data_IF_961449904881
#
_entry.id   IF_961449904881
#
_cell.length_a   1.000
_cell.length_b   1.000
_cell.length_c   1.000
_cell.angle_alpha   90.00
_cell.angle_beta   90.00
_cell.angle_gamma   90.00
#
_symmetry.space_group_name_H-M   'P 1'
#
loop_
_entity.id
_entity.type
_entity.pdbx_description
1 polymer ?
#
# COMPACT_ATOMS: atom_id res chain seq x y z
N UNK A 1 35.14 2.21 41.97
CA UNK A 1 34.44 0.92 41.26
C UNK A 1 33.05 0.89 40.84
N UNK A 2 32.43 1.47 41.75
CA UNK A 2 30.75 1.99 41.33
C UNK A 2 30.98 2.83 39.94
N UNK A 3 31.71 3.68 39.74
CA UNK A 3 31.28 4.68 38.11
C UNK A 3 31.33 3.56 36.91
N UNK A 4 32.47 2.98 37.12
CA UNK A 4 32.98 1.87 36.06
C UNK A 4 31.54 1.01 35.65
N UNK A 5 31.12 0.32 36.59
CA UNK A 5 29.52 -0.47 35.96
C UNK A 5 28.50 0.18 35.36
N UNK A 6 28.63 1.89 36.09
CA UNK A 6 27.19 3.13 35.98
C UNK A 6 27.97 2.96 34.03
N UNK A 7 28.94 3.20 33.97
CA UNK A 7 29.38 3.75 32.51
C UNK A 7 29.44 2.22 31.77
N UNK A 8 29.34 1.35 31.96
CA UNK A 8 29.45 -0.33 31.30
C UNK A 8 28.09 -0.46 31.10
N UNK A 9 27.24 -0.12 32.07
CA UNK A 9 25.31 -0.32 31.81
C UNK A 9 25.00 0.41 31.22
N UNK A 10 25.23 1.94 30.50
CA UNK A 10 25.58 3.16 29.84
C UNK A 10 25.48 2.24 28.31
N UNK A 11 26.97 2.01 27.90
CA UNK A 11 27.38 1.57 27.09
C UNK A 11 26.49 0.71 26.51
N UNK A 12 26.45 -0.69 27.07
CA UNK A 12 25.43 -1.59 26.56
C UNK A 12 24.00 -1.04 26.56
N UNK A 13 23.21 -0.36 26.98
CA UNK A 13 22.42 0.84 26.86
C UNK A 13 21.85 0.94 25.63
N UNK A 14 23.06 2.09 24.75
CA UNK A 14 22.99 2.61 23.58
C UNK A 14 23.18 1.39 22.76
N UNK A 15 23.89 0.64 23.21
CA UNK A 15 24.23 -0.41 22.09
C UNK A 15 23.22 -1.30 21.36
N UNK A 16 21.77 -1.77 22.29
CA UNK A 16 20.64 -2.16 21.72
C UNK A 16 20.09 -0.95 21.32
N UNK A 17 19.71 0.34 21.65
CA UNK A 17 18.72 1.53 20.82
C UNK A 17 19.83 1.03 19.59
N UNK A 18 20.98 1.27 19.04
CA UNK A 18 21.61 0.77 18.01
C UNK A 18 21.29 0.40 16.91
N UNK A 19 21.17 -1.31 17.16
CA UNK A 19 20.53 -2.21 16.67
C UNK A 19 19.25 -2.31 16.64
N UNK A 20 18.06 -1.80 17.32
CA UNK A 20 16.74 -1.37 16.97
C UNK A 20 16.96 -0.74 15.80
N UNK A 21 17.80 0.20 15.66
CA UNK A 21 17.41 0.81 14.64
C UNK A 21 18.11 0.57 12.85
N UNK A 22 18.38 -0.31 12.88
CA UNK A 22 18.51 -1.19 11.72
C UNK A 22 17.56 -2.05 10.78
N UNK A 23 16.48 -0.90 10.01
CA UNK A 23 15.20 -0.96 9.09
C UNK A 23 16.09 -1.64 8.24
N UNK A 24 15.57 -3.22 8.08
CA UNK A 24 15.86 -4.04 7.29
C UNK A 24 14.99 -3.88 5.83
N UNK A 25 14.91 -2.79 5.24
CA UNK A 25 13.75 -2.01 4.12
C UNK A 25 14.46 -3.33 3.19
N UNK A 26 13.48 -4.19 2.44
CA UNK A 26 13.58 -5.12 1.82
C UNK A 26 13.65 -3.80 0.36
N UNK A 27 15.04 -4.18 -0.31
CA UNK A 27 14.95 -3.74 -1.51
C UNK A 27 14.43 -4.13 -3.03
N UNK A 28 14.23 -5.68 -3.09
CA UNK A 28 13.73 -6.46 -4.12
C UNK A 28 12.26 -6.93 -3.59
N UNK A 29 11.58 -6.63 -2.99
CA UNK A 29 10.06 -6.99 -2.24
C UNK A 29 9.33 -6.70 -3.34
N UNK A 30 9.18 -4.91 -3.11
CA UNK A 30 8.26 -4.55 -4.28
C UNK A 30 8.87 -4.48 -5.85
N UNK A 31 7.79 -4.37 -6.82
CA UNK A 31 7.90 -4.28 -8.07
C UNK A 31 7.43 -2.65 -8.36
N UNK A 32 7.22 -2.38 -9.76
CA UNK A 32 7.01 -1.20 -9.94
C UNK A 32 5.60 -1.68 -10.58
N UNK A 33 4.52 -0.66 -10.33
CA UNK A 33 2.80 -1.19 -9.98
C UNK A 33 2.21 -1.21 -11.38
N UNK A 34 2.99 -0.55 -12.44
CA UNK A 34 2.84 -0.24 -14.06
C UNK A 34 3.61 -0.52 -14.63
N UNK A 35 3.32 -1.34 -16.07
CA UNK A 35 4.16 -1.94 -17.14
C UNK A 35 4.77 -0.52 -17.66
N UNK A 36 4.91 0.64 -17.58
CA UNK A 36 5.88 1.79 -18.12
C UNK A 36 6.71 1.95 -16.97
N UNK A 37 7.51 3.33 -17.11
CA UNK A 37 9.12 3.39 -16.68
C UNK A 37 8.03 4.46 -15.45
N UNK A 38 8.63 4.32 -14.43
CA UNK A 38 8.19 5.27 -13.22
C UNK A 38 8.64 6.55 -13.22
N UNK A 39 7.81 7.59 -14.06
CA UNK A 39 7.86 8.94 -13.65
C UNK A 39 6.75 9.26 -12.49
N UNK A 40 7.69 10.31 -12.11
CA UNK A 40 6.46 10.82 -10.68
C UNK A 40 6.17 12.26 -11.36
N UNK A 41 4.75 12.39 -11.11
CA UNK A 41 4.48 14.04 -11.01
C UNK A 41 4.16 14.22 -9.73
N UNK A 42 4.69 13.17 -8.49
CA UNK A 42 4.30 13.71 -7.29
C UNK A 42 4.81 13.10 -6.19
N UNK A 43 5.78 13.69 -5.15
CA UNK A 43 6.71 13.03 -4.30
C UNK A 43 5.91 12.33 -3.00
N UNK A 44 6.12 11.36 -2.06
CA UNK A 44 5.76 11.19 -0.89
C UNK A 44 6.65 12.29 0.17
N UNK A 45 5.41 12.94 1.02
CA UNK A 45 5.56 13.82 1.82
C UNK A 45 5.50 15.41 0.99
N UNK A 46 5.12 15.22 0.07
CA UNK A 46 4.91 17.17 -0.74
C UNK A 46 4.09 17.50 0.09
N UNK A 47 4.08 18.61 0.50
CA UNK A 47 3.06 19.56 0.99
C UNK A 47 2.16 20.34 0.08
N UNK A 48 0.59 19.71 0.42
CA UNK A 48 -0.64 20.65 0.16
C UNK A 48 -1.35 20.91 0.57
N UNK A 49 -2.37 21.96 -0.05
CA UNK A 49 -3.80 22.50 1.51
C UNK A 49 -4.08 21.80 2.21
N UNK A 50 -3.45 21.95 3.58
CA UNK A 50 -4.24 21.13 4.21
C UNK A 50 -3.75 19.79 4.78
N UNK A 51 -2.61 19.25 3.92
CA UNK A 51 -2.54 17.49 4.31
C UNK A 51 -0.82 17.38 3.70
N UNK A 52 0.31 16.65 4.23
CA UNK A 52 1.02 15.68 3.64
C UNK A 52 0.28 15.16 2.46
N UNK A 53 1.63 14.53 1.40
CA UNK A 53 0.87 13.64 0.62
C UNK A 53 1.08 12.17 0.77
N UNK A 54 0.44 11.62 1.00
CA UNK A 54 1.30 10.04 1.58
C UNK A 54 1.30 8.99 0.77
N UNK A 55 1.55 8.95 -0.94
CA UNK A 55 2.00 8.79 -1.73
C UNK A 55 2.68 8.75 -2.61
N UNK A 56 3.26 7.79 -3.93
CA UNK A 56 3.86 8.45 -4.97
C UNK A 56 2.62 8.61 -6.21
N UNK A 57 2.73 9.77 -6.85
CA UNK A 57 1.60 9.86 -7.90
C UNK A 57 2.59 9.93 -9.43
N UNK A 58 2.40 8.30 -9.93
CA UNK A 58 3.40 8.15 -11.18
C UNK A 58 2.48 8.36 -12.38
N UNK A 59 2.78 9.29 -12.93
CA UNK A 59 2.50 9.72 -14.68
C UNK A 59 2.15 8.57 -15.57
N UNK A 60 0.52 9.17 -15.76
CA UNK A 60 0.41 8.09 -17.05
C UNK A 60 0.54 8.52 -18.42
N UNK A 61 1.08 9.58 -18.45
CA UNK A 61 1.58 10.24 -20.04
C UNK A 61 -0.12 10.85 -20.71
N UNK A 62 -1.07 11.34 -19.81
CA UNK A 62 -2.30 11.90 -20.23
C UNK A 62 -3.31 10.59 -20.99
N UNK A 63 -2.98 9.20 -20.29
CA UNK A 63 -3.69 8.34 -21.12
C UNK A 63 -4.33 7.15 -19.81
N UNK A 64 -5.56 7.44 -19.57
CA UNK A 64 -6.07 6.49 -18.87
C UNK A 64 -5.97 4.75 -18.83
N UNK A 65 -6.05 4.11 -17.83
CA UNK A 65 -6.30 2.43 -18.17
C UNK A 65 -5.30 1.81 -18.65
N UNK A 66 -4.10 2.14 -17.98
CA UNK A 66 -2.44 1.36 -17.52
C UNK A 66 -2.98 0.15 -16.74
N UNK A 67 -2.62 -1.31 -17.28
CA UNK A 67 -2.54 -2.50 -16.02
C UNK A 67 -2.34 -2.18 -14.70
N UNK A 68 -2.52 -2.18 -13.82
CA UNK A 68 -2.00 -2.24 -12.62
C UNK A 68 -1.77 -3.17 -11.55
N UNK A 69 -0.68 -3.50 -11.54
CA UNK A 69 0.20 -5.11 -11.25
C UNK A 69 0.41 -4.81 -9.56
N UNK A 70 -0.05 -5.92 -8.71
CA UNK A 70 -0.08 -5.77 -6.91
C UNK A 70 1.70 -5.50 -7.03
N UNK A 71 2.37 -4.76 -6.30
CA UNK A 71 3.51 -4.45 -6.50
C UNK A 71 4.58 -5.80 -5.28
N UNK A 72 3.71 -6.28 -4.99
CA UNK A 72 4.66 -7.97 -3.64
C UNK A 72 2.75 -8.57 -3.82
N UNK A 73 3.66 -10.43 -3.39
CA UNK A 73 2.70 -10.76 -3.04
C UNK A 73 1.55 -10.52 -1.77
N UNK A 74 0.24 -10.69 -1.33
CA UNK A 74 -0.05 -10.64 -0.55
C UNK A 74 -1.78 -11.26 -0.90
N UNK A 75 -2.98 -9.86 0.00
CA UNK A 75 -4.03 -10.31 -0.11
C UNK A 75 -4.43 -9.30 -0.02
N UNK A 76 -5.45 -8.69 -1.15
CA UNK A 76 -6.18 -7.94 -0.89
C UNK A 76 -6.99 -7.60 0.99
N UNK A 77 -6.87 -6.76 1.36
CA UNK A 77 -7.23 -6.47 2.56
C UNK A 77 -8.38 -5.68 2.72
N UNK A 78 -8.33 -4.93 2.23
CA UNK A 78 -9.45 -3.57 1.86
C UNK A 78 -9.45 -3.25 0.59
N UNK A 79 -11.00 -2.50 0.28
CA UNK A 79 -11.21 -1.67 -0.79
C UNK A 79 -12.42 -0.82 -0.49
N UNK A 80 -12.13 0.45 -1.26
CA UNK A 80 -13.25 1.40 -1.26
C UNK A 80 -13.68 2.04 -2.30
N UNK A 81 -14.95 2.32 -2.29
CA UNK A 81 -15.44 3.11 -3.53
C UNK A 81 -15.98 3.94 -3.22
N UNK A 82 -15.59 5.40 -3.49
CA UNK A 82 -16.46 7.05 -3.05
C UNK A 82 -15.90 7.82 -3.44
N UNK A 83 -16.61 9.05 -3.38
CA UNK A 83 -16.50 9.98 -4.28
C UNK A 83 -15.58 10.97 -3.58
N UNK A 84 -14.42 11.66 -4.71
CA UNK A 84 -13.26 12.33 -3.95
C UNK A 84 -12.48 11.85 -3.02
N UNK A 85 -11.39 11.96 -2.67
CA UNK A 85 -10.19 11.08 -1.93
C UNK A 85 -9.74 10.20 -2.94
N UNK A 86 -9.56 9.12 -2.12
CA UNK A 86 -8.91 8.25 -3.74
C UNK A 86 -9.55 7.35 -4.55
N UNK A 87 -11.39 8.03 -4.61
CA UNK A 87 -12.13 7.12 -5.22
C UNK A 87 -11.81 6.14 -5.32
N UNK A 88 -11.57 5.28 -6.21
CA UNK A 88 -12.12 3.47 -6.40
C UNK A 88 -10.12 3.11 -5.36
N UNK A 89 -10.27 2.56 -4.78
CA UNK A 89 -8.39 1.89 -4.21
C UNK A 89 -8.87 0.80 -3.71
N UNK A 90 -7.34 -0.12 -3.67
CA UNK A 90 -7.40 -1.22 -3.17
C UNK A 90 -5.86 -1.42 -1.95
N UNK A 91 -6.24 -1.98 -1.09
CA UNK A 91 -5.43 -2.01 0.34
C UNK A 91 -4.59 -3.57 0.18
N UNK A 92 -3.78 -3.81 -0.33
CA UNK A 92 -3.21 -5.32 0.11
C UNK A 92 -2.03 -5.59 1.45
N UNK A 93 -2.58 -6.34 1.86
CA UNK A 93 -1.82 -6.79 3.31
C UNK A 93 -0.59 -7.70 2.80
N UNK A 94 0.80 -7.72 2.94
CA UNK A 94 1.76 -8.37 2.71
C UNK A 94 2.44 -9.15 3.54
N UNK A 95 3.01 -10.41 3.68
CA UNK A 95 3.54 -11.12 4.84
C UNK A 95 4.43 -10.82 5.55
N UNK A 96 5.63 -9.26 4.39
CA UNK A 96 6.22 -8.86 5.83
C UNK A 96 5.60 -7.80 6.65
N UNK A 97 4.35 -7.49 6.89
CA UNK A 97 4.06 -6.49 7.63
C UNK A 97 3.82 -5.47 6.82
N UNK A 98 3.60 -4.92 5.98
CA UNK A 98 3.96 -4.04 4.79
C UNK A 98 2.75 -4.25 4.19
N UNK A 99 1.98 -2.80 3.27
CA UNK A 99 0.98 -2.84 3.34
C UNK A 99 1.06 -1.85 1.80
N UNK A 100 0.46 -2.38 0.70
CA UNK A 100 0.57 -1.00 -0.72
C UNK A 100 -0.89 -0.52 -1.05
N UNK A 101 -1.36 0.75 -0.98
CA UNK A 101 -2.79 1.46 -1.51
C UNK A 101 -2.09 1.33 -2.94
N UNK A 102 -2.99 1.27 -3.96
CA UNK A 102 -3.57 1.81 -5.45
C UNK A 102 -4.73 2.56 -5.41
N UNK A 103 -4.75 3.58 -5.81
CA UNK A 103 -5.77 4.88 -5.30
C UNK A 103 -6.09 4.97 -7.17
N UNK A 104 -7.69 5.55 -7.21
CA UNK A 104 -7.75 6.46 -8.52
C UNK A 104 -7.87 5.25 -9.81
N UNK A 105 -8.23 4.07 -9.22
CA UNK A 105 -8.78 2.74 -10.28
C UNK A 105 -9.94 3.03 -10.86
N UNK A 106 -9.83 2.72 -11.90
CA UNK A 106 -11.07 2.82 -13.56
C UNK A 106 -11.94 1.85 -12.71
N UNK A 107 -11.47 0.32 -12.48
CA UNK A 107 -11.97 -0.80 -12.41
C UNK A 107 -11.02 -1.63 -11.46
N UNK A 108 -11.96 -2.73 -11.01
CA UNK A 108 -11.04 -3.81 -10.69
C UNK A 108 -11.38 -4.67 -11.47
N UNK A 109 -9.84 -5.97 -11.24
CA UNK A 109 -10.35 -7.38 -11.53
C UNK A 109 -11.79 -7.45 -11.83
N UNK A 110 -11.79 -8.83 -12.92
CA UNK A 110 -13.45 -9.01 -13.06
C UNK A 110 -14.30 -9.79 -11.65
N UNK A 111 -13.10 -10.74 -10.80
CA UNK A 111 -13.28 -11.82 -9.91
C UNK A 111 -14.85 -10.74 -8.45
N UNK A 112 -13.19 -9.46 -8.14
CA UNK A 112 -13.95 -8.98 -6.97
C UNK A 112 -14.52 -7.81 -7.61
N UNK A 113 -15.16 -7.25 -8.63
CA UNK A 113 -15.60 -6.12 -9.75
C UNK A 113 -16.99 -7.08 -9.00
N UNK A 114 -17.13 -8.01 -9.67
CA UNK A 114 -18.64 -8.73 -9.22
C UNK A 114 -18.81 -8.94 -8.02
N UNK A 115 -17.97 -9.26 -7.26
CA UNK A 115 -18.13 -9.43 -5.56
C UNK A 115 -18.59 -8.46 -5.58
N UNK A 116 -18.18 -7.15 -5.72
CA UNK A 116 -18.17 -5.68 -4.88
C UNK A 116 -19.33 -5.01 -5.57
N UNK A 117 -19.60 -5.54 -6.60
CA UNK A 117 -21.47 -5.16 -7.45
C UNK A 117 -22.79 -5.94 -6.54
N UNK A 118 -21.70 -7.33 -6.53
CA UNK A 118 -23.17 -7.72 -5.63
C UNK A 118 -23.41 -7.21 -4.20
N UNK A 119 -22.56 -6.64 -3.65
CA UNK A 119 -22.53 -5.68 -2.18
C UNK A 119 -23.09 -4.98 -2.11
N UNK A 120 -22.88 -4.00 -3.38
CA UNK A 120 -23.49 -2.70 -4.02
C UNK A 120 -25.25 -2.71 -4.14
N UNK A 121 -25.20 -3.81 -4.52
CA UNK A 121 -26.58 -3.63 -5.10
C UNK A 121 -27.65 -4.59 -3.88
N UNK A 122 -26.64 -5.29 -2.58
CA UNK A 122 -27.57 -5.55 -1.62
C UNK A 122 -27.59 -4.33 -0.47
N UNK A 123 -26.15 -3.44 -0.48
CA UNK A 123 -26.62 -2.34 0.49
C UNK A 123 -27.10 -1.40 0.09
N UNK A 124 -27.67 -1.70 -1.56
CA UNK A 124 -28.63 -0.12 -2.46
C UNK A 124 -27.58 1.31 -2.49
N UNK A 125 -26.34 0.84 -2.49
CA UNK A 125 -25.26 1.78 -2.18
C UNK A 125 -24.49 1.90 -3.00
N UNK A 126 -23.81 2.75 -3.75
CA UNK A 126 -22.70 3.31 -4.87
C UNK A 126 -21.37 3.07 -3.85
N UNK A 127 -21.55 4.03 -2.87
CA UNK A 127 -20.40 4.01 -2.47
C UNK A 127 -19.91 2.98 -1.02
N UNK A 128 -19.14 2.38 -1.07
CA UNK A 128 -19.20 1.18 -0.61
C UNK A 128 -17.62 0.74 0.01
N UNK A 129 -17.30 0.31 0.92
CA UNK A 129 -15.91 -0.17 2.02
C UNK A 129 -16.21 -1.78 2.53
N UNK A 130 -15.12 -2.46 2.19
CA UNK A 130 -15.37 -3.70 2.25
C UNK A 130 -13.67 -4.60 2.69
N UNK A 131 -14.11 -5.19 3.90
CA UNK A 131 -12.74 -5.49 4.22
C UNK A 131 -12.65 -7.17 4.27
N UNK A 132 -11.91 -7.97 3.75
CA UNK A 132 -11.44 -9.12 3.86
C UNK A 132 -10.61 -9.62 4.23
N UNK A 133 -10.95 -10.95 4.43
CA UNK A 133 -9.68 -12.22 4.91
C UNK A 133 -9.08 -12.92 4.38
N UNK A 134 -7.31 -12.74 4.62
CA UNK A 134 -6.24 -13.42 4.23
C UNK A 134 -6.72 -14.59 2.83
N UNK A 135 -7.48 -14.80 3.30
CA UNK A 135 -7.83 -16.21 2.08
C UNK A 135 -8.50 -16.06 1.43
N UNK A 136 -9.64 -14.98 1.66
CA UNK A 136 -10.72 -14.38 0.15
C UNK A 136 -10.05 -13.72 -1.05
N UNK A 137 -9.63 -13.59 -1.33
CA UNK A 137 -8.74 -12.43 -2.37
C UNK A 137 -7.13 -12.34 -2.29
N UNK A 138 -6.18 -13.90 -1.98
CA UNK A 138 -4.86 -13.88 -2.37
C UNK A 138 -4.55 -13.26 -3.80
N UNK A 139 -3.43 -12.54 -3.47
CA UNK A 139 -2.46 -11.42 -4.93
C UNK A 139 -1.17 -11.96 -4.76
N UNK A 140 -0.52 -13.07 -6.00
CA UNK A 140 0.93 -13.07 -6.51
C UNK A 140 1.37 -11.38 -6.44
N UNK A 141 2.57 -11.56 -6.72
CA UNK A 141 3.10 -10.28 -6.58
C UNK A 141 3.23 -10.43 -8.41
N UNK A 142 2.56 -9.32 -8.68
CA UNK A 142 2.67 -8.94 -10.62
C UNK A 142 1.29 -9.43 -10.81
N UNK A 143 0.35 -9.72 -9.89
CA UNK A 143 -1.20 -9.79 -10.13
C UNK A 143 -1.58 -8.53 -10.74
N UNK A 144 -2.59 -8.40 -11.76
CA UNK A 144 -3.28 -8.02 -12.32
C UNK A 144 -4.53 -7.55 -11.50
N UNK A 145 -4.62 -6.30 -10.63
CA UNK A 145 -5.48 -6.28 -9.70
C UNK A 145 -6.54 -5.14 -10.15
N UNK A 146 -6.50 -4.26 -11.65
CA UNK A 146 -7.13 -2.95 -12.05
C UNK A 146 -6.30 -3.04 -13.56
#
# INVERSE_FOLDING_TARGET
MKYKVLWLTLFYFNSLFLAAQSANIPTNYFQNPLDISMDLSSNFGELRSGHWHMGLDIRTHARPNYTVHAAAQGYIAHIGIRPGSFGQFIIINHPNGLSTLYAHLNSFFPELQAYITKQQYAKKSWAIELDFQPQQFPVPKGFIIA
#
